data_IF_613482517735
#
_entry.id   IF_613482517735
#
_cell.length_a   1.000
_cell.length_b   1.000
_cell.length_c   1.000
_cell.angle_alpha   90.00
_cell.angle_beta   90.00
_cell.angle_gamma   90.00
#
_symmetry.space_group_name_H-M   'P 1'
#
loop_
_entity.id
_entity.type
_entity.pdbx_description
1 polymer ?
#
# COMPACT_ATOMS: atom_id res chain seq x y z
N UNK A 1 0.87 5.00 13.81
CA UNK A 1 0.29 3.28 13.17
C UNK A 1 0.83 3.62 11.60
N UNK A 2 0.27 4.60 10.62
CA UNK A 2 0.91 4.71 9.17
C UNK A 2 2.39 4.54 9.04
N UNK A 3 3.01 5.33 10.18
CA UNK A 3 4.31 5.24 10.14
C UNK A 3 5.05 4.12 10.25
N UNK A 4 4.31 2.45 10.48
CA UNK A 4 4.87 1.71 10.50
C UNK A 4 4.69 0.90 8.61
N UNK A 5 3.48 1.70 8.52
CA UNK A 5 3.34 1.20 6.89
C UNK A 5 3.83 2.11 5.81
N UNK A 6 4.05 3.10 6.48
CA UNK A 6 5.35 3.98 5.22
C UNK A 6 6.75 3.27 5.53
N UNK A 7 7.20 3.24 6.99
CA UNK A 7 8.74 2.22 6.96
C UNK A 7 8.91 0.90 5.92
N UNK A 8 7.88 0.40 6.31
CA UNK A 8 7.68 -0.82 5.57
C UNK A 8 7.65 -0.33 3.92
N UNK A 9 6.93 0.20 3.39
CA UNK A 9 6.75 0.65 1.81
C UNK A 9 8.38 1.24 1.44
N UNK A 10 8.91 2.10 2.67
CA UNK A 10 10.80 2.10 2.29
C UNK A 10 11.04 1.53 2.20
N UNK A 11 11.13 0.18 3.19
CA UNK A 11 12.16 -1.00 2.89
C UNK A 11 11.92 -1.74 2.06
N UNK A 12 10.31 -2.01 1.44
CA UNK A 12 10.51 -2.90 0.09
C UNK A 12 10.92 -2.65 -1.11
N UNK A 13 10.33 -0.91 -1.23
CA UNK A 13 10.85 -0.64 -2.57
C UNK A 13 12.57 -0.31 -2.28
N UNK A 14 13.22 -0.18 -1.33
CA UNK A 14 14.99 -0.31 -1.45
C UNK A 14 15.25 -1.67 -1.57
N UNK A 15 15.00 -2.50 -0.66
CA UNK A 15 15.26 -4.38 -1.40
C UNK A 15 14.76 -4.82 -2.35
N UNK A 16 13.71 -4.10 -3.19
CA UNK A 16 13.60 -4.79 -4.75
C UNK A 16 13.89 -3.48 -5.66
N UNK A 17 14.62 -2.86 -5.58
CA UNK A 17 15.12 -1.59 -6.63
C UNK A 17 15.31 -2.19 -7.89
N UNK A 18 16.18 -3.00 -7.80
CA UNK A 18 16.79 -3.88 -8.79
C UNK A 18 15.73 -5.07 -9.47
N UNK A 19 14.76 -5.48 -9.05
CA UNK A 19 14.01 -6.53 -9.73
C UNK A 19 12.86 -5.46 -10.39
N UNK A 20 12.23 -3.55 -9.73
CA UNK A 20 11.32 -3.39 -10.03
C UNK A 20 11.57 -2.30 -11.15
N UNK A 21 12.96 -1.91 -11.39
CA UNK A 21 13.88 -1.22 -12.03
C UNK A 21 13.75 0.30 -11.39
N UNK A 22 14.98 0.97 -11.53
CA UNK A 22 15.31 1.86 -10.66
C UNK A 22 14.07 3.36 -11.44
N UNK A 23 13.69 3.43 -12.52
CA UNK A 23 12.75 4.46 -12.57
C UNK A 23 11.34 4.27 -11.64
N UNK A 24 10.51 3.07 -11.65
CA UNK A 24 9.89 2.86 -11.33
C UNK A 24 9.88 3.00 -9.51
N UNK A 25 11.05 2.38 -8.95
CA UNK A 25 11.87 2.17 -7.36
C UNK A 25 11.62 4.01 -6.63
N UNK A 26 11.88 4.81 -7.66
CA UNK A 26 12.44 5.81 -7.85
C UNK A 26 10.92 6.89 -7.65
N UNK A 27 9.99 6.85 -8.82
CA UNK A 27 8.68 6.81 -8.46
C UNK A 27 7.88 6.64 -6.94
N UNK A 28 7.61 5.30 -6.54
CA UNK A 28 7.41 4.82 -5.12
C UNK A 28 8.47 5.26 -4.26
N UNK A 29 9.28 5.92 -4.27
CA UNK A 29 9.74 7.20 -3.41
C UNK A 29 9.35 7.78 -2.98
N UNK A 30 9.30 8.57 -4.40
CA UNK A 30 8.80 10.14 -4.40
C UNK A 30 7.04 9.72 -3.85
N UNK A 31 6.49 8.93 -3.97
CA UNK A 31 4.78 8.49 -3.45
C UNK A 31 5.55 8.64 -1.76
N UNK A 32 6.71 7.78 -1.76
CA UNK A 32 6.33 7.67 -0.07
C UNK A 32 6.52 9.10 0.87
N UNK A 33 7.29 10.02 0.04
CA UNK A 33 8.31 11.33 0.07
C UNK A 33 6.64 12.53 0.28
N UNK A 34 6.09 12.53 -0.59
CA UNK A 34 4.50 13.08 -0.69
C UNK A 34 3.92 12.69 0.59
N UNK A 35 3.79 11.55 1.12
CA UNK A 35 3.08 11.07 1.95
C UNK A 35 3.48 11.64 3.11
N UNK A 36 4.15 11.53 3.37
CA UNK A 36 5.33 12.41 4.75
C UNK A 36 5.34 13.75 4.51
N UNK A 37 5.56 14.39 3.55
CA UNK A 37 5.78 15.61 3.46
C UNK A 37 4.42 16.69 4.36
N UNK A 38 3.45 16.17 4.53
CA UNK A 38 1.96 16.77 5.09
C UNK A 38 1.05 16.13 5.06
N UNK A 39 0.16 16.81 6.34
CA UNK A 39 -1.16 15.57 6.85
C UNK A 39 -1.90 15.80 5.35
N UNK A 40 -2.61 15.03 4.86
CA UNK A 40 -3.35 14.72 3.63
C UNK A 40 -4.89 14.11 4.42
N UNK A 41 -5.79 15.08 3.84
CA UNK A 41 -7.07 14.13 4.24
C UNK A 41 -7.46 12.72 3.48
N UNK A 42 -8.51 12.05 3.82
CA UNK A 42 -8.45 10.36 3.32
C UNK A 42 -8.79 10.45 1.24
N UNK A 43 -9.55 11.37 1.14
CA UNK A 43 -9.91 11.41 -0.38
C UNK A 43 -8.52 12.32 -0.81
N UNK A 44 -7.78 13.27 -0.64
CA UNK A 44 -6.49 13.69 -0.79
C UNK A 44 -5.36 13.09 -0.71
N UNK A 45 -4.98 11.55 -0.06
CA UNK A 45 -4.92 9.89 -0.29
C UNK A 45 -5.09 9.19 -1.36
N UNK A 46 -6.20 9.24 -1.22
CA UNK A 46 -7.03 8.00 -2.68
C UNK A 46 -6.97 8.90 -3.42
N UNK A 47 -6.94 9.82 -4.01
CA UNK A 47 -6.58 10.20 -5.33
C UNK A 47 -5.48 10.61 -5.84
N UNK A 48 -4.07 11.00 -4.40
CA UNK A 48 -2.97 10.63 -4.71
C UNK A 48 -2.54 9.21 -5.65
N UNK A 49 -3.27 8.30 -4.94
CA UNK A 49 -3.00 6.47 -5.31
C UNK A 49 -3.55 6.42 -6.58
N UNK A 50 -4.78 6.57 -6.30
CA UNK A 50 -5.61 6.49 -7.61
C UNK A 50 -5.61 6.42 -8.65
N UNK A 51 -4.87 8.05 -9.00
CA UNK A 51 -4.79 8.62 -10.20
C UNK A 51 -3.33 8.69 -10.65
N UNK A 52 -2.62 7.85 -10.19
CA UNK A 52 -1.28 7.27 -10.06
C UNK A 52 -1.20 5.91 -11.07
N UNK A 53 -1.33 6.76 -12.66
CA UNK A 53 -1.25 5.35 -13.39
C UNK A 53 -0.14 4.53 -13.36
N UNK A 54 1.31 4.78 -13.11
CA UNK A 54 2.11 3.91 -13.13
C UNK A 54 2.41 2.92 -11.70
N UNK A 55 2.04 2.85 -11.03
CA UNK A 55 1.27 1.62 -9.64
C UNK A 55 0.85 0.89 -10.33
N UNK A 56 -0.06 1.00 -10.93
CA UNK A 56 -1.07 0.11 -11.76
C UNK A 56 -0.64 -0.87 -12.89
N UNK A 57 0.21 -0.40 -13.68
CA UNK A 57 0.62 -0.63 -14.93
C UNK A 57 1.28 -1.95 -14.85
N UNK A 58 1.80 -2.51 -13.46
CA UNK A 58 2.25 -3.61 -13.12
C UNK A 58 1.33 -4.81 -12.50
N UNK A 59 0.12 -4.85 -12.62
CA UNK A 59 -0.84 -5.47 -11.74
C UNK A 59 -1.52 -6.37 -12.64
N UNK A 60 -2.11 -6.08 -13.67
CA UNK A 60 -2.62 -7.01 -14.67
C UNK A 60 -1.91 -7.81 -15.39
N UNK A 61 -0.82 -8.19 -15.72
CA UNK A 61 0.12 -9.64 -16.21
C UNK A 61 -0.47 -10.77 -15.75
N UNK A 62 -1.40 -11.82 -16.96
CA UNK A 62 -1.35 -12.85 -16.20
C UNK A 62 0.33 -13.72 -16.09
N UNK A 63 1.26 -13.38 -16.00
CA UNK A 63 2.26 -13.89 -15.53
C UNK A 63 2.68 -13.73 -13.84
N UNK A 64 2.41 -14.29 -13.11
CA UNK A 64 2.86 -13.50 -11.65
C UNK A 64 4.46 -13.60 -11.72
N UNK A 65 4.70 -12.07 -12.47
CA UNK A 65 6.25 -11.07 -11.96
C UNK A 65 6.42 -10.75 -10.34
N UNK A 66 8.22 -10.92 -9.62
CA UNK A 66 8.37 -10.65 -8.96
C UNK A 66 7.60 -8.73 -8.80
N UNK A 67 7.74 -7.97 -9.99
CA UNK A 67 7.19 -6.81 -9.99
C UNK A 67 6.10 -6.50 -9.88
N UNK A 68 5.00 -7.54 -10.49
CA UNK A 68 3.63 -7.58 -10.02
C UNK A 68 3.31 -7.52 -8.00
N UNK A 69 3.98 -8.52 -8.22
CA UNK A 69 3.90 -9.73 -6.77
C UNK A 69 4.42 -7.81 -5.62
N UNK A 70 5.58 -7.35 -6.40
CA UNK A 70 5.86 -5.89 -5.38
C UNK A 70 4.69 -4.85 -5.63
N UNK A 71 3.70 -4.71 -6.77
CA UNK A 71 2.78 -3.63 -7.09
C UNK A 71 1.79 -3.87 -6.48
N UNK A 72 1.60 -5.06 -6.39
CA UNK A 72 0.37 -5.71 -5.44
C UNK A 72 0.28 -5.24 -4.12
N UNK A 73 1.76 -5.62 -3.49
CA UNK A 73 1.76 -5.33 -1.78
C UNK A 73 1.90 -4.10 -2.03
N UNK A 74 2.49 -3.02 -2.71
CA UNK A 74 2.91 -1.71 -2.56
C UNK A 74 1.27 -0.87 -2.26
N UNK A 75 0.21 -1.26 -3.18
CA UNK A 75 -0.53 -0.80 -3.06
C UNK A 75 -1.57 -1.07 -2.25
N UNK A 76 -1.58 -2.48 -2.10
CA UNK A 76 -2.05 -3.02 -0.61
C UNK A 76 -2.13 -2.72 0.77
N UNK A 77 -1.00 -2.08 0.49
CA UNK A 77 -0.47 -0.78 1.90
C UNK A 77 -0.76 0.28 2.07
N UNK A 78 -0.67 0.94 0.63
CA UNK A 78 -1.44 2.30 0.44
C UNK A 78 -2.95 2.40 0.97
N UNK A 79 -3.78 1.60 0.54
CA UNK A 79 -4.99 1.65 0.13
C UNK A 79 -5.36 0.92 2.10
N UNK A 80 -4.58 0.37 2.63
CA UNK A 80 -4.69 -0.05 3.96
C UNK A 80 -4.87 1.28 4.93
N UNK A 81 -3.70 2.33 4.49
CA UNK A 81 -3.88 3.84 5.00
C UNK A 81 -4.56 4.73 4.84
N UNK A 82 -5.25 4.29 3.61
CA UNK A 82 -6.39 5.20 3.12
C UNK A 82 -7.48 5.08 3.44
N UNK A 83 -7.67 3.31 4.10
CA UNK A 83 -8.86 3.31 4.99
C UNK A 83 -8.84 3.24 6.27
N UNK A 84 -7.66 3.27 6.90
CA UNK A 84 -7.24 3.64 8.25
C UNK A 84 -7.68 5.23 8.09
N UNK A 85 -7.37 6.24 7.70
CA UNK A 85 -7.56 7.64 7.48
C UNK A 85 -8.99 7.63 7.12
N UNK A 86 -9.84 7.09 6.32
CA UNK A 86 -11.18 6.96 5.83
C UNK A 86 -11.89 7.02 7.76
N UNK A 87 -11.47 5.61 8.16
CA UNK A 87 -11.62 5.79 9.84
C UNK A 87 -11.82 6.41 10.90
N UNK A 88 -9.79 6.99 10.58
CA UNK A 88 -9.80 8.47 11.89
C UNK A 88 -11.08 9.70 11.28
N UNK A 89 -11.19 9.67 10.31
CA UNK A 89 -11.86 11.01 10.13
C UNK A 89 -13.46 10.41 10.04
N UNK A 90 -13.72 9.57 10.39
CA UNK A 90 -15.49 9.33 10.95
C UNK A 90 -16.17 9.13 9.74
N UNK A 91 -15.57 8.58 8.35
CA UNK A 91 -15.85 8.35 7.22
C UNK A 91 -17.23 7.52 7.56
N UNK A 92 -18.46 7.94 6.78
CA UNK A 92 -19.39 6.70 6.78
C UNK A 92 -19.44 5.87 5.54
N UNK A 93 -18.80 6.31 4.59
CA UNK A 93 -18.79 5.77 2.70
C UNK A 93 -17.65 5.42 2.69
N UNK A 94 -17.04 4.17 2.04
CA UNK A 94 -16.13 4.24 1.60
C UNK A 94 -16.21 3.96 -0.31
N UNK A 95 -15.42 4.55 -0.45
CA UNK A 95 -14.66 3.82 -2.15
C UNK A 95 -15.07 2.37 -2.34
N UNK A 96 -15.46 1.83 -3.68
CA UNK A 96 -15.49 0.51 -4.05
C UNK A 96 -14.38 -0.08 -3.29
N UNK A 97 -13.28 -0.02 -4.04
CA UNK A 97 -12.20 -0.63 -3.81
C UNK A 97 -11.52 -0.82 -1.86
N UNK A 98 -12.27 0.51 -1.34
CA UNK A 98 -11.89 0.86 -0.13
C UNK A 98 -12.58 -0.64 0.98
N UNK A 99 -13.72 -0.60 0.22
CA UNK A 99 -15.11 -1.06 1.08
C UNK A 99 -14.65 -2.26 1.75
N UNK A 100 -13.89 -3.75 1.09
CA UNK A 100 -13.99 -4.54 2.00
C UNK A 100 -12.62 -4.71 2.68
N UNK A 101 -11.86 -3.86 2.60
CA UNK A 101 -10.96 -3.69 3.66
C UNK A 101 -11.37 -3.68 4.87
N UNK A 102 -11.47 -4.47 5.97
CA UNK A 102 -11.51 -4.79 7.12
C UNK A 102 -11.07 -3.25 8.39
N UNK A 103 -11.25 -2.64 8.93
CA UNK A 103 -10.51 -1.38 9.13
C UNK A 103 -10.07 -2.31 10.50
N UNK A 104 -10.55 -3.35 11.37
CA UNK A 104 -10.17 -3.68 12.84
C UNK A 104 -9.40 -4.15 12.67
N UNK A 105 -8.60 -5.13 11.45
CA UNK A 105 -7.55 -5.57 11.34
C UNK A 105 -6.39 -5.00 10.62
N UNK A 106 -6.39 -3.61 10.43
CA UNK A 106 -5.83 -2.92 10.39
C UNK A 106 -4.05 -2.61 10.72
N UNK A 107 -4.69 -2.43 11.96
CA UNK A 107 -3.62 -2.57 13.53
C UNK A 107 -2.70 -3.66 13.59
N UNK A 108 -3.19 -4.78 13.44
CA UNK A 108 -3.16 -6.30 13.34
C UNK A 108 -1.47 -6.00 11.98
N UNK A 109 -2.21 -5.79 10.80
CA UNK A 109 -1.59 -5.78 9.69
C UNK A 109 -0.76 -4.81 9.73
N UNK A 110 -0.24 -3.63 9.61
CA UNK A 110 0.73 -2.85 9.90
C UNK A 110 1.63 -3.26 11.59
N UNK A 111 1.42 -4.03 12.46
CA UNK A 111 2.14 -4.45 13.74
C UNK A 111 2.73 -5.89 12.54
N UNK A 112 2.41 -6.17 12.06
CA UNK A 112 2.83 -7.72 11.04
C UNK A 112 4.16 -7.25 10.33
N UNK A 113 3.49 -5.94 9.70
CA UNK A 113 5.14 -5.20 8.17
C UNK A 113 5.99 -4.54 9.55
N UNK A 114 5.37 -4.45 10.11
CA UNK A 114 6.67 -3.48 11.56
C UNK A 114 7.97 -5.33 11.59
N UNK A 115 7.23 -5.98 12.21
CA UNK A 115 7.38 -7.35 12.84
C UNK A 115 8.45 -7.86 11.91
N UNK A 116 7.69 -8.34 11.00
CA UNK A 116 8.35 -9.28 10.03
C UNK A 116 8.67 -8.87 8.96
N UNK A 117 8.51 -7.92 8.15
CA UNK A 117 9.08 -7.37 7.08
C UNK A 117 8.49 -8.45 6.11
N UNK A 118 7.88 -8.69 5.78
CA UNK A 118 7.22 -10.05 4.67
C UNK A 118 7.92 -9.54 3.09
N UNK A 119 7.76 -10.01 2.31
CA UNK A 119 8.45 -10.24 1.24
C UNK A 119 6.99 -9.79 0.10
N UNK A 120 7.33 -8.96 -1.04
CA UNK A 120 5.78 -8.72 -1.73
C UNK A 120 5.03 -9.90 -1.58
N UNK A 121 4.83 -10.89 -2.25
CA UNK A 121 4.16 -12.32 -2.53
C UNK A 121 3.43 -12.69 -0.77
N UNK A 122 4.00 -12.52 0.14
CA UNK A 122 3.48 -12.63 1.56
C UNK A 122 2.92 -11.57 1.95
N UNK A 123 3.19 -10.35 1.73
CA UNK A 123 2.36 -9.50 2.23
C UNK A 123 0.95 -9.40 1.41
N UNK A 124 0.93 -9.58 0.28
CA UNK A 124 0.12 -9.26 -0.15
C UNK A 124 -1.45 -11.06 -0.17
N UNK A 125 -0.79 -11.66 -0.17
CA UNK A 125 -1.66 -12.70 0.70
C UNK A 125 -1.81 -12.74 1.64
N UNK A 126 -1.30 -12.57 2.79
CA UNK A 126 -1.62 -11.92 3.96
C UNK A 126 -3.15 -10.69 4.13
N UNK A 127 -3.16 -9.64 3.38
CA UNK A 127 -3.53 -8.64 2.99
C UNK A 127 -4.94 -9.26 2.65
N UNK A 128 -5.12 -10.29 1.60
CA UNK A 128 -6.07 -10.52 0.94
C UNK A 128 -6.60 -11.91 2.05
N UNK A 129 -6.15 -12.84 2.58
CA UNK A 129 -6.55 -13.77 4.00
C UNK A 129 -7.06 -12.57 5.51
N UNK A 130 -6.28 -11.61 5.63
CA UNK A 130 -6.81 -11.15 7.08
C UNK A 130 -7.10 -9.91 6.62
N UNK A 131 -7.58 -9.23 5.91
CA UNK A 131 -7.34 -7.42 5.67
C UNK A 131 -8.90 -7.69 4.77
N UNK A 132 -8.87 -8.18 3.34
CA UNK A 132 -10.31 -8.19 2.74
C UNK A 132 -11.30 -8.95 3.23
N UNK A 133 -12.22 -8.86 2.94
CA UNK A 133 -13.85 -9.69 2.73
C UNK A 133 -13.93 -10.68 2.08
#
# INVERSE_FOLDING_TARGET
MTDNALDYLLWITNSHKNIIGAEFADHCLSIIEKLKSRNYTADELYSLVTDDELLYNYTDNAAETECEAFSQAFISVLMCMICAKYHSEGQKFLPEDIEPIQGDKLDGFFTYLKEKRPLPKDCYQIFCKTVCL
#
